data_IF_383061804211
#
_entry.id   IF_383061804211
#
_cell.length_a   1.000
_cell.length_b   1.000
_cell.length_c   1.000
_cell.angle_alpha   90.00
_cell.angle_beta   90.00
_cell.angle_gamma   90.00
#
_symmetry.space_group_name_H-M   'P 1'
#
loop_
_entity.id
_entity.type
_entity.pdbx_description
1 polymer ?
#
# COMPACT_ATOMS: atom_id res chain seq x y z
N UNK A 1 14.52 -1.52 -3.45
CA UNK A 1 13.94 -1.95 -4.58
C UNK A 1 12.59 -1.18 -4.80
N UNK A 2 11.53 -1.08 -4.09
CA UNK A 2 10.36 -0.37 -4.57
C UNK A 2 10.79 1.03 -4.23
N UNK A 3 11.14 1.69 -4.18
CA UNK A 3 11.67 2.96 -3.85
C UNK A 3 12.32 3.50 -5.65
N UNK A 4 13.40 2.64 -6.21
CA UNK A 4 13.86 2.83 -7.46
C UNK A 4 12.30 2.86 -8.77
N UNK A 5 11.76 1.34 -8.19
CA UNK A 5 11.14 0.77 -9.42
C UNK A 5 9.77 1.05 -9.51
N UNK A 6 9.07 1.52 -8.53
CA UNK A 6 7.98 2.62 -8.36
C UNK A 6 7.73 3.56 -9.36
N UNK A 7 9.04 4.70 -9.82
CA UNK A 7 8.68 5.64 -10.23
C UNK A 7 8.78 5.56 -11.77
N UNK A 8 9.63 4.36 -12.18
CA UNK A 8 9.53 4.17 -13.09
C UNK A 8 8.44 2.98 -14.17
N UNK A 9 8.14 2.62 -13.38
CA UNK A 9 6.79 1.46 -13.62
C UNK A 9 5.55 2.76 -13.68
N UNK A 10 5.28 3.84 -12.86
CA UNK A 10 4.69 4.37 -12.61
C UNK A 10 4.74 5.17 -13.96
N UNK A 11 6.10 5.78 -14.43
CA UNK A 11 5.80 6.87 -15.44
C UNK A 11 5.50 5.90 -16.51
N UNK A 12 6.47 5.02 -17.13
CA UNK A 12 6.33 3.89 -18.25
C UNK A 12 4.41 3.74 -18.29
N UNK A 13 3.57 3.34 -16.88
CA UNK A 13 2.31 2.94 -16.91
C UNK A 13 1.70 4.18 -17.55
N UNK A 14 1.69 5.67 -16.78
CA UNK A 14 0.83 6.62 -17.52
C UNK A 14 1.72 6.89 -18.74
N UNK A 15 2.29 7.23 -19.18
CA UNK A 15 3.16 7.59 -20.71
C UNK A 15 1.88 6.58 -21.86
N UNK A 16 2.00 5.39 -21.09
CA UNK A 16 1.16 3.80 -22.11
C UNK A 16 0.22 4.23 -22.23
N UNK A 17 -0.95 4.35 -21.18
CA UNK A 17 -2.25 4.58 -20.74
C UNK A 17 -2.65 5.57 -21.25
N UNK A 18 -1.65 6.62 -21.07
CA UNK A 18 -2.65 8.44 -20.88
C UNK A 18 -2.15 9.09 -21.96
N UNK A 19 -0.64 8.53 -22.56
CA UNK A 19 -0.27 9.27 -23.81
C UNK A 19 -0.31 10.70 -23.68
N UNK A 20 -0.66 11.65 -24.40
CA UNK A 20 0.12 12.77 -24.09
C UNK A 20 -1.04 14.06 -22.84
N UNK A 21 -2.29 13.57 -22.75
CA UNK A 21 -2.74 14.03 -21.40
C UNK A 21 -1.79 13.28 -20.20
N UNK A 22 -0.83 12.45 -20.10
CA UNK A 22 0.11 12.53 -18.53
C UNK A 22 0.43 13.53 -17.99
N UNK A 23 0.26 13.84 -16.84
CA UNK A 23 0.83 14.12 -16.04
C UNK A 23 2.19 14.29 -16.33
N UNK A 24 3.04 15.78 -16.32
CA UNK A 24 4.77 15.57 -16.16
C UNK A 24 5.20 15.18 -15.56
N UNK A 25 5.43 13.71 -15.04
CA UNK A 25 6.30 12.66 -14.01
C UNK A 25 7.81 13.15 -13.99
N UNK A 26 8.33 14.29 -13.07
CA UNK A 26 9.69 14.27 -12.74
C UNK A 26 9.94 12.73 -12.13
N UNK A 27 10.49 11.61 -12.62
CA UNK A 27 10.75 10.33 -12.07
C UNK A 27 12.28 10.46 -11.09
N UNK A 28 12.76 11.29 -11.20
CA UNK A 28 13.34 11.71 -10.37
C UNK A 28 13.40 12.31 -8.95
N UNK A 29 12.42 13.38 -8.97
CA UNK A 29 11.85 13.59 -7.67
C UNK A 29 10.74 13.11 -6.70
N UNK A 30 10.12 12.41 -7.83
CA UNK A 30 9.18 11.09 -7.36
C UNK A 30 9.93 10.17 -6.44
N UNK A 31 11.19 9.76 -7.27
CA UNK A 31 11.91 8.59 -6.67
C UNK A 31 12.68 9.28 -5.49
N UNK A 32 13.33 10.71 -5.57
CA UNK A 32 13.51 11.23 -4.03
C UNK A 32 12.34 10.87 -2.90
N UNK A 33 10.85 11.91 -3.33
CA UNK A 33 9.70 11.94 -2.61
C UNK A 33 9.83 10.86 -2.05
N UNK A 34 9.60 9.82 -2.41
CA UNK A 34 9.49 8.09 -2.57
C UNK A 34 10.39 7.26 -1.34
N UNK A 35 11.99 7.81 -1.68
CA UNK A 35 13.02 8.18 -0.53
C UNK A 35 12.65 8.40 1.37
N UNK A 36 12.37 9.53 1.08
CA UNK A 36 12.49 10.47 1.97
C UNK A 36 10.84 10.02 2.56
N UNK A 37 10.21 9.64 2.33
CA UNK A 37 8.68 9.10 2.79
C UNK A 37 8.98 7.84 3.56
N UNK A 38 9.63 6.54 2.81
CA UNK A 38 9.61 5.29 3.16
C UNK A 38 10.96 4.93 3.51
N UNK A 39 11.83 5.33 2.87
CA UNK A 39 13.32 4.59 3.89
C UNK A 39 13.59 5.75 5.16
N UNK A 40 13.82 6.65 4.66
CA UNK A 40 13.91 7.83 6.04
C UNK A 40 13.57 7.22 7.08
N UNK A 41 12.18 7.65 7.93
CA UNK A 41 11.24 7.16 8.75
C UNK A 41 11.86 5.30 9.16
N UNK A 42 12.05 4.51 8.26
CA UNK A 42 12.53 3.25 8.80
C UNK A 42 14.35 3.55 9.07
N UNK A 43 15.23 4.10 8.80
CA UNK A 43 16.50 4.89 9.18
C UNK A 43 16.14 4.95 10.17
N UNK A 44 15.61 6.02 10.79
CA UNK A 44 15.63 6.85 12.13
C UNK A 44 14.78 5.78 12.90
N UNK A 45 13.89 5.17 12.61
CA UNK A 45 13.54 3.66 13.29
C UNK A 45 14.55 2.70 13.77
N UNK A 46 15.47 1.95 12.99
CA UNK A 46 16.01 1.48 13.32
C UNK A 46 17.34 1.81 13.89
N UNK A 47 17.97 3.17 13.38
CA UNK A 47 18.63 3.97 14.33
C UNK A 47 18.08 3.63 15.83
N UNK A 48 17.15 4.24 16.09
CA UNK A 48 16.40 4.26 17.24
C UNK A 48 16.83 2.71 18.33
N UNK A 49 15.95 1.89 17.31
CA UNK A 49 16.08 0.27 18.17
C UNK A 49 17.09 -0.08 18.01
N UNK A 50 18.31 0.53 17.67
CA UNK A 50 19.87 0.21 17.99
C UNK A 50 20.15 0.95 19.13
N UNK A 51 20.61 2.35 19.13
CA UNK A 51 20.98 2.99 20.25
C UNK A 51 19.77 3.04 21.47
N UNK A 52 18.92 2.44 21.34
CA UNK A 52 17.76 2.78 22.65
C UNK A 52 17.40 1.60 22.25
N UNK A 53 17.19 0.39 22.64
CA UNK A 53 16.45 -1.01 22.08
C UNK A 53 15.47 -0.92 23.48
N UNK A 54 15.36 -0.67 24.23
CA UNK A 54 14.99 -0.88 25.48
C UNK A 54 13.78 0.34 25.12
N UNK A 55 13.92 1.38 25.15
CA UNK A 55 12.76 2.02 24.88
C UNK A 55 12.15 2.14 23.44
N UNK A 56 12.68 1.58 22.58
CA UNK A 56 12.19 1.14 21.45
C UNK A 56 10.91 -0.01 21.85
N UNK A 57 11.28 -0.81 22.13
CA UNK A 57 10.29 -2.33 22.67
C UNK A 57 9.43 -1.49 23.70
N UNK A 58 9.49 -0.61 24.83
CA UNK A 58 8.53 0.05 25.74
C UNK A 58 7.74 0.83 24.98
N UNK A 59 8.09 1.44 23.50
CA UNK A 59 6.73 2.02 23.01
C UNK A 59 6.04 1.76 21.73
N UNK A 60 6.73 0.44 21.36
CA UNK A 60 6.32 -0.43 20.18
C UNK A 60 4.64 -0.56 20.13
N UNK A 61 4.49 -1.44 21.09
CA UNK A 61 3.40 -1.17 21.15
C UNK A 61 1.73 0.07 21.23
N UNK A 62 2.49 1.24 21.79
CA UNK A 62 2.23 2.78 21.43
C UNK A 62 2.09 3.16 20.02
N UNK A 63 3.01 3.13 19.84
CA UNK A 63 3.40 3.11 17.99
C UNK A 63 2.24 2.90 17.20
N UNK A 64 2.32 1.29 17.12
CA UNK A 64 1.66 0.12 16.65
C UNK A 64 0.19 0.42 16.30
N UNK A 65 -0.55 0.83 17.49
CA UNK A 65 -1.92 1.44 17.93
C UNK A 65 -2.21 2.64 17.04
N UNK A 66 -0.97 3.67 17.60
CA UNK A 66 -1.30 5.30 17.58
C UNK A 66 -1.09 4.95 15.50
N UNK A 67 -0.23 4.48 14.94
CA UNK A 67 0.06 4.17 13.55
C UNK A 67 -1.24 3.58 12.71
N UNK A 68 -1.74 2.17 13.72
CA UNK A 68 -3.25 1.78 13.19
C UNK A 68 -4.28 2.53 13.23
N UNK A 69 -4.27 3.87 14.46
CA UNK A 69 -5.77 4.40 14.24
C UNK A 69 -5.02 5.69 13.13
N UNK A 70 -3.94 6.08 12.91
CA UNK A 70 -3.82 7.09 11.61
C UNK A 70 -4.45 6.34 10.09
N UNK A 71 -3.57 5.09 10.22
CA UNK A 71 -3.92 4.79 8.91
C UNK A 71 -5.69 4.60 8.84
N UNK A 72 -6.37 4.11 9.53
CA UNK A 72 -7.47 3.72 9.64
C UNK A 72 -8.20 5.03 9.42
N UNK A 73 -8.00 6.07 10.07
CA UNK A 73 -8.81 7.92 9.56
C UNK A 73 -8.28 8.06 8.11
N UNK A 74 -7.04 7.90 8.05
CA UNK A 74 -6.38 8.29 6.63
C UNK A 74 -7.37 7.84 5.26
N UNK A 75 -7.22 6.27 5.27
CA UNK A 75 -8.38 5.59 4.32
C UNK A 75 -10.06 6.14 4.87
N UNK A 76 -10.80 6.25 6.02
CA UNK A 76 -11.78 6.88 5.56
C UNK A 76 -12.16 8.21 5.07
N UNK A 77 -10.75 9.05 5.46
CA UNK A 77 -10.95 10.55 4.61
C UNK A 77 -10.57 9.86 3.72
N UNK A 78 -10.13 9.19 2.84
CA UNK A 78 -9.98 8.96 1.36
C UNK A 78 -10.87 8.51 0.39
N UNK A 79 -11.85 7.20 1.43
CA UNK A 79 -13.52 6.83 1.10
C UNK A 79 -14.10 8.00 1.01
N UNK A 80 -14.47 8.90 2.08
CA UNK A 80 -15.44 9.97 2.25
C UNK A 80 -15.21 11.11 1.44
N UNK A 81 -14.08 11.36 1.12
CA UNK A 81 -13.66 13.17 0.15
C UNK A 81 -13.99 12.03 -1.34
N UNK A 82 -13.71 11.20 -2.03
CA UNK A 82 -14.07 10.50 -3.23
C UNK A 82 -15.28 9.53 -3.74
N UNK A 83 -16.59 10.03 -1.91
CA UNK A 83 -17.71 8.89 -2.27
C UNK A 83 -17.94 8.72 -3.39
N UNK A 84 -18.82 9.97 -4.00
CA UNK A 84 -19.28 10.07 -5.36
C UNK A 84 -18.62 9.22 -6.49
N UNK A 85 -17.19 9.62 -6.66
CA UNK A 85 -16.32 8.55 -7.73
C UNK A 85 -16.45 7.27 -7.72
N UNK A 86 -16.55 7.18 -6.27
CA UNK A 86 -16.00 5.47 -6.19
C UNK A 86 -17.36 5.40 -6.31
N UNK A 87 -18.26 5.43 -5.71
CA UNK A 87 -20.17 4.64 -6.58
C UNK A 87 -20.21 4.72 -7.89
N UNK A 88 -19.81 5.56 -8.24
CA UNK A 88 -19.72 5.87 -9.78
C UNK A 88 -18.88 4.69 -10.25
N UNK A 89 -17.78 4.74 -10.06
CA UNK A 89 -16.39 3.47 -10.42
C UNK A 89 -16.73 1.91 -10.21
N UNK A 90 -17.81 2.11 -8.66
CA UNK A 90 -17.33 0.37 -8.11
C UNK A 90 -17.67 -0.57 -8.52
N UNK A 91 -18.46 -0.57 -10.14
CA UNK A 91 -18.50 -1.83 -11.11
C UNK A 91 -17.55 -2.09 -11.72
N UNK A 92 -16.91 -1.16 -12.07
CA UNK A 92 -15.27 -1.45 -12.81
C UNK A 92 -14.03 -1.70 -11.78
N UNK A 93 -13.63 -0.65 -10.21
CA UNK A 93 -12.86 -0.58 -9.77
C UNK A 93 -12.92 -2.31 -8.57
N UNK A 94 -14.26 -2.07 -8.56
CA UNK A 94 -14.18 -3.61 -7.04
C UNK A 94 -13.64 -5.11 -8.01
N UNK A 95 -13.94 -5.25 -9.08
CA UNK A 95 -13.72 -6.67 -10.09
C UNK A 95 -12.16 -6.75 -9.66
N UNK A 96 -11.84 -4.98 -10.74
CA UNK A 96 -10.43 -4.85 -11.06
C UNK A 96 -9.41 -5.09 -9.66
N UNK A 97 -9.69 -4.57 -8.56
CA UNK A 97 -9.45 -4.54 -7.40
C UNK A 97 -9.12 -5.99 -6.65
N UNK A 98 -10.26 -6.68 -6.76
CA UNK A 98 -10.61 -7.96 -6.07
C UNK A 98 -9.36 -8.94 -7.13
N UNK A 99 -9.71 -8.86 -8.60
CA UNK A 99 -8.91 -9.91 -9.33
C UNK A 99 -7.58 -9.73 -9.16
N UNK A 100 -7.23 -8.22 -9.13
CA UNK A 100 -5.73 -7.94 -8.98
C UNK A 100 -5.15 -8.69 -7.74
N UNK A 101 -5.97 -8.49 -6.72
CA UNK A 101 -5.87 -9.25 -5.19
C UNK A 101 -5.28 -10.69 -5.24
N UNK A 102 -6.59 -11.59 -6.00
CA UNK A 102 -5.98 -12.97 -6.11
C UNK A 102 -5.04 -13.44 -6.88
N UNK A 103 -4.85 -12.33 -7.77
CA UNK A 103 -3.73 -12.44 -8.79
C UNK A 103 -2.67 -12.77 -8.19
N UNK A 104 -1.93 -11.27 -7.49
CA UNK A 104 -1.09 -11.31 -6.84
C UNK A 104 -1.10 -12.69 -5.15
N UNK A 105 -1.97 -13.07 -5.04
CA UNK A 105 -2.00 -13.94 -3.57
C UNK A 105 -1.61 -15.17 -4.47
N UNK A 106 -2.00 -15.20 -5.32
CA UNK A 106 -2.15 -16.67 -6.28
C UNK A 106 -0.64 -17.04 -7.25
N UNK A 107 -0.04 -15.77 -7.83
CA UNK A 107 1.16 -15.97 -7.80
C UNK A 107 2.21 -15.91 -6.97
N UNK A 108 1.91 -15.18 -5.49
CA UNK A 108 3.07 -15.18 -4.66
C UNK A 108 2.96 -16.63 -4.02
N UNK A 109 1.87 -17.72 -3.71
CA UNK A 109 1.81 -18.68 -3.68
C UNK A 109 2.45 -20.15 -4.36
N UNK A 110 2.54 -19.92 -6.15
CA UNK A 110 3.09 -20.33 -6.84
C UNK A 110 4.29 -19.79 -7.16
N UNK A 111 4.70 -18.75 -6.74
CA UNK A 111 6.15 -18.41 -6.87
C UNK A 111 7.15 -19.03 -5.61
N UNK A 112 6.71 -19.09 -4.37
CA UNK A 112 7.05 -19.79 -3.40
C UNK A 112 7.45 -21.40 -3.87
N UNK A 113 5.92 -22.06 -3.95
CA UNK A 113 6.26 -23.49 -4.23
C UNK A 113 7.28 -24.18 -5.48
N UNK A 114 7.12 -22.85 -6.29
CA UNK A 114 8.12 -23.06 -7.96
C UNK A 114 9.70 -23.10 -6.98
N UNK A 115 10.20 -22.39 -5.92
CA UNK A 115 11.46 -22.43 -5.27
C UNK A 115 11.16 -23.62 -4.12
N UNK A 116 10.08 -24.55 -4.01
CA UNK A 116 10.41 -25.77 -3.33
C UNK A 116 10.36 -25.40 -1.45
N UNK A 117 9.44 -24.15 -1.34
CA UNK A 117 9.10 -23.58 0.00
C UNK A 117 7.86 -24.09 0.38
N UNK A 118 8.34 -24.39 2.16
CA UNK A 118 7.03 -25.17 2.40
C UNK A 118 6.16 -24.59 2.77
N UNK A 119 4.65 -25.27 2.41
CA UNK A 119 3.32 -24.67 2.23
C UNK A 119 2.73 -23.75 2.90
N UNK A 120 3.24 -23.70 4.45
CA UNK A 120 2.83 -23.04 5.51
C UNK A 120 3.91 -21.31 5.08
N UNK A 121 5.01 -21.62 4.77
CA UNK A 121 5.78 -20.26 4.40
C UNK A 121 5.10 -19.96 2.71
N UNK A 122 4.99 -20.49 2.45
CA UNK A 122 4.63 -20.55 0.73
C UNK A 122 3.01 -19.29 0.96
N UNK A 123 2.35 -20.10 2.28
CA UNK A 123 1.20 -19.53 2.60
C UNK A 123 1.39 -17.72 3.01
N UNK A 124 2.35 -17.69 3.56
CA UNK A 124 3.00 -16.68 4.47
C UNK A 124 3.29 -15.09 3.16
N UNK A 125 4.39 -15.57 2.06
CA UNK A 125 4.70 -15.02 0.97
C UNK A 125 3.13 -15.29 0.63
N UNK A 126 2.56 -15.59 -0.33
CA UNK A 126 1.22 -15.38 -0.67
C UNK A 126 0.44 -14.09 -0.13
N UNK A 127 0.29 -14.29 1.48
CA UNK A 127 -0.20 -13.17 1.84
C UNK A 127 0.94 -11.64 2.10
N UNK A 128 1.77 -11.97 1.79
CA UNK A 128 2.51 -10.38 2.10
C UNK A 128 2.75 -10.48 0.62
N UNK A 129 2.36 -11.18 -0.53
CA UNK A 129 2.50 -10.77 -2.21
C UNK A 129 1.21 -9.83 -2.58
N UNK A 130 -0.13 -10.71 -1.57
CA UNK A 130 -1.08 -10.09 -1.94
C UNK A 130 -1.34 -8.44 -0.97
N UNK A 131 -0.57 -8.58 -0.02
CA UNK A 131 -1.43 -7.20 0.63
C UNK A 131 -0.51 -6.25 0.71
N UNK A 132 -0.59 -5.30 -0.42
CA UNK A 132 0.04 -3.85 -0.73
C UNK A 132 -0.01 -2.62 0.43
N UNK A 133 0.48 -2.01 0.02
CA UNK A 133 0.84 -0.87 1.39
C UNK A 133 -0.09 0.44 0.56
N UNK A 134 -1.18 0.11 0.78
CA UNK A 134 -2.13 1.67 0.26
C UNK A 134 -2.21 2.42 0.68
N UNK A 135 -1.37 2.96 1.91
CA UNK A 135 -0.90 4.45 1.94
C UNK A 135 -0.05 4.74 0.79
N UNK A 136 1.43 4.15 0.33
CA UNK A 136 2.31 4.38 -0.63
C UNK A 136 1.50 4.68 -1.75
N UNK A 137 0.30 4.08 -2.10
CA UNK A 137 -0.62 4.41 -2.92
C UNK A 137 -1.11 5.40 -3.71
N UNK A 138 -1.39 5.95 -2.41
CA UNK A 138 -2.99 6.91 -1.79
C UNK A 138 -1.81 8.53 -1.91
N UNK A 139 -0.39 8.07 -1.33
CA UNK A 139 0.24 9.30 -0.89
C UNK A 139 0.65 9.32 -2.63
N UNK A 140 1.23 8.67 -3.77
CA UNK A 140 2.05 8.56 -4.93
C UNK A 140 0.61 8.92 -5.78
N UNK A 141 -0.59 8.80 -5.45
CA UNK A 141 -1.52 8.69 -6.46
C UNK A 141 -1.84 10.52 -6.27
N UNK A 142 -1.62 11.17 -5.17
CA UNK A 142 -1.79 12.52 -4.58
C UNK A 142 -0.78 13.42 -5.02
N UNK A 143 0.41 12.72 -5.46
CA UNK A 143 1.88 13.14 -5.58
C UNK A 143 1.57 13.09 -7.37
N UNK A 144 1.18 12.09 -7.81
CA UNK A 144 1.12 12.41 -9.26
C UNK A 144 0.21 13.50 -9.66
N UNK A 145 -1.50 13.34 -9.16
CA UNK A 145 -2.32 14.02 -9.48
C UNK A 145 -3.08 14.83 -8.00
N UNK A 146 -2.34 16.13 -7.96
CA UNK A 146 -3.40 16.83 -7.07
C UNK A 146 -4.41 16.49 -6.87
N UNK A 147 -5.78 16.40 -6.01
CA UNK A 147 -7.00 17.08 -6.45
C UNK A 147 -7.16 18.20 -6.09
N UNK A 148 -7.97 19.00 -7.14
CA UNK A 148 -8.42 20.32 -7.50
C UNK A 148 -8.72 20.88 -6.22
N UNK A 149 -9.28 20.20 -5.54
CA UNK A 149 -10.22 20.68 -4.15
C UNK A 149 -9.67 20.80 -2.52
N UNK A 150 -8.66 20.14 -2.42
CA UNK A 150 -7.67 19.54 -1.60
C UNK A 150 -7.91 18.35 -0.98
N UNK A 151 -8.84 17.55 -1.66
CA UNK A 151 -9.10 16.29 -1.04
C UNK A 151 -8.16 14.95 -1.80
N UNK A 152 -8.79 13.98 -1.63
CA UNK A 152 -7.52 12.59 -1.78
C UNK A 152 -7.83 12.54 -3.87
N UNK A 153 -6.39 12.47 -4.51
CA UNK A 153 -6.59 11.90 -5.88
C UNK A 153 -7.29 11.03 -6.33
N UNK A 154 -8.63 11.60 -7.75
CA UNK A 154 -8.94 10.20 -8.05
C UNK A 154 -7.88 8.80 -8.41
N UNK A 155 -6.02 9.29 -8.36
CA UNK A 155 -5.56 8.17 -8.84
C UNK A 155 -5.07 7.30 -7.42
N UNK A 156 -5.91 7.56 -6.33
CA UNK A 156 -5.44 7.42 -4.94
C UNK A 156 -6.62 6.28 -4.68
N UNK A 157 -7.75 6.55 -5.39
CA UNK A 157 -8.90 5.53 -4.93
C UNK A 157 -9.11 3.78 -5.18
N UNK A 158 -8.09 3.50 -6.50
CA UNK A 158 -7.96 2.05 -6.40
C UNK A 158 -6.89 1.65 -5.33
N UNK A 159 -6.05 2.38 -4.41
CA UNK A 159 -5.45 2.06 -3.82
C UNK A 159 -6.13 2.23 -2.08
N UNK A 160 -7.29 2.86 -2.05
CA UNK A 160 -7.85 3.13 -1.01
C UNK A 160 -8.73 1.83 -0.89
N UNK A 161 -9.48 1.52 -1.75
CA UNK A 161 -10.46 0.21 -1.94
C UNK A 161 -9.10 -0.91 -1.74
N UNK A 162 -8.42 -0.95 -2.47
CA UNK A 162 -7.24 -2.31 -2.25
C UNK A 162 -7.09 -2.35 -0.81
N UNK A 163 -6.65 -1.20 0.19
CA UNK A 163 -6.13 -1.21 1.54
C UNK A 163 -7.94 -1.71 2.40
N UNK A 164 -9.01 -1.22 1.94
CA UNK A 164 -9.82 -1.88 2.89
C UNK A 164 -10.21 -3.15 2.80
N UNK A 165 -10.18 -3.97 1.03
CA UNK A 165 -10.28 -5.32 1.17
C UNK A 165 -9.21 -5.97 2.08
N UNK A 166 -7.99 -5.86 1.93
CA UNK A 166 -6.92 -6.54 2.42
C UNK A 166 -6.98 -6.39 3.98
N UNK A 167 -7.24 -5.39 4.39
CA UNK A 167 -7.91 -5.27 5.95
C UNK A 167 -8.92 -5.81 6.14
N UNK A 168 -9.81 -6.00 5.63
CA UNK A 168 -10.76 -7.08 5.93
C UNK A 168 -10.61 -8.34 5.89
N UNK A 169 -10.05 -8.65 4.68
CA UNK A 169 -9.49 -10.18 4.88
C UNK A 169 -8.21 -10.37 5.62
N UNK A 170 -7.51 -9.77 6.34
CA UNK A 170 -6.66 -9.98 7.22
C UNK A 170 -7.34 -10.52 8.13
N UNK A 171 -8.29 -9.64 8.83
CA UNK A 171 -8.98 -9.66 10.20
C UNK A 171 -10.08 -10.75 9.60
N UNK A 172 -10.53 -11.40 9.20
CA UNK A 172 -11.27 -12.44 8.92
C UNK A 172 -10.64 -13.80 8.61
N UNK A 173 -9.06 -14.00 7.71
CA UNK A 173 -8.38 -15.24 7.42
C UNK A 173 -7.62 -15.20 8.67
N UNK A 174 -6.73 -14.57 9.22
CA UNK A 174 -6.41 -15.02 10.37
C UNK A 174 -7.44 -15.17 11.95
N UNK A 175 -6.58 -16.60 11.92
CA UNK A 175 -7.40 -17.13 13.30
C UNK A 175 -6.89 -16.43 14.59
N UNK A 176 -8.20 -15.91 15.51
CA UNK A 176 -8.13 -15.10 16.64
C UNK A 176 -7.61 -16.25 17.72
N UNK A 177 -6.47 -16.74 17.45
CA UNK A 177 -5.52 -17.95 18.51
C UNK A 177 -4.71 -17.20 19.06
N UNK A 178 -5.88 -16.60 20.39
CA UNK A 178 -4.81 -16.04 21.67
C UNK A 178 -4.90 -17.36 22.64
N UNK A 179 -3.98 -18.32 22.07
CA UNK A 179 -3.68 -19.66 23.30
C UNK A 179 -2.70 -20.42 22.64
N UNK A 180 -1.62 -19.39 23.34
CA UNK A 180 -0.53 -19.77 23.78
C UNK A 180 0.27 -19.26 25.09
#
# INVERSE_FOLDING_TARGET
VTVFTLPIIVGLSMSYFMGEVAPDIDIFDLGITMFLLTTLPVLIGMTIRHQAKSMAISIEKSVNIIATILFVIIVIAAIASEWDTLIENIGTLGPSVIMLNVLMLGIGYQTAKFFNIEAAKATTVSIETGIQNATVGITIGGLILASPDGGLSTLSLPSGVYGVLTVSYTHLTLPTNSSV
#
